data_IF_527745648346
#
_entry.id   IF_527745648346
#
_cell.length_a   1.000
_cell.length_b   1.000
_cell.length_c   1.000
_cell.angle_alpha   90.00
_cell.angle_beta   90.00
_cell.angle_gamma   90.00
#
_symmetry.space_group_name_H-M   'P 1'
#
loop_
_entity.id
_entity.type
_entity.pdbx_description
1 polymer ?
#
# COMPACT_ATOMS: atom_id res chain seq x y z
N UNK A 1 -2.79 6.21 7.64
CA UNK A 1 -1.43 6.27 7.73
C UNK A 1 -0.67 5.76 6.56
N UNK A 2 0.42 6.63 5.56
CA UNK A 2 0.92 6.36 4.51
C UNK A 2 1.93 4.81 4.76
N UNK A 3 2.24 3.85 4.39
CA UNK A 3 3.57 2.95 4.96
C UNK A 3 4.49 3.37 3.89
N UNK A 4 5.85 3.78 4.52
CA UNK A 4 6.51 4.01 3.79
C UNK A 4 7.48 2.59 2.97
N UNK A 5 7.89 2.78 1.90
CA UNK A 5 8.62 1.68 0.97
C UNK A 5 9.93 1.79 1.35
N UNK A 6 10.77 0.90 0.76
CA UNK A 6 12.23 0.25 1.13
C UNK A 6 13.17 1.16 0.59
N UNK A 7 12.64 2.50 -0.68
CA UNK A 7 13.96 3.02 -0.79
C UNK A 7 13.54 4.30 -0.19
N UNK A 8 12.01 4.75 0.91
CA UNK A 8 12.03 5.86 1.41
C UNK A 8 12.18 5.54 2.87
N UNK A 9 12.26 4.24 3.64
CA UNK A 9 12.52 3.76 4.70
C UNK A 9 14.26 4.14 5.23
N UNK A 10 14.64 3.13 3.74
CA UNK A 10 16.15 3.46 3.76
C UNK A 10 16.69 4.70 3.93
N UNK A 11 16.54 6.05 3.41
CA UNK A 11 16.21 7.21 3.04
C UNK A 11 16.80 8.17 4.29
N UNK A 12 15.86 7.08 5.50
CA UNK A 12 15.58 7.81 6.84
C UNK A 12 16.79 7.74 7.62
N UNK A 13 17.29 8.26 8.87
CA UNK A 13 17.86 8.33 9.57
C UNK A 13 17.65 7.05 10.36
N UNK A 14 19.17 6.78 10.89
CA UNK A 14 18.62 4.98 12.13
C UNK A 14 17.10 5.47 12.81
N UNK A 15 17.32 6.82 13.87
CA UNK A 15 16.27 7.50 14.64
C UNK A 15 15.41 7.45 14.04
N UNK A 16 15.09 7.93 12.66
CA UNK A 16 13.85 7.94 12.23
C UNK A 16 13.11 6.65 11.33
N UNK A 17 14.35 5.51 11.51
CA UNK A 17 13.43 4.37 10.92
C UNK A 17 13.37 3.62 12.08
N UNK A 18 13.58 3.61 13.71
CA UNK A 18 13.31 3.30 14.81
C UNK A 18 11.69 3.88 15.61
N UNK A 19 11.74 4.97 15.39
CA UNK A 19 10.35 5.70 15.31
C UNK A 19 10.01 5.19 14.20
N UNK A 20 9.74 5.25 12.85
CA UNK A 20 8.62 4.45 12.22
C UNK A 20 8.59 2.86 12.29
N UNK A 21 9.44 1.98 13.22
CA UNK A 21 9.05 0.84 13.79
C UNK A 21 7.91 0.81 14.68
N UNK A 22 8.13 2.02 15.82
CA UNK A 22 7.66 1.88 16.75
C UNK A 22 5.99 2.57 16.40
N UNK A 23 5.98 3.37 15.12
CA UNK A 23 4.42 3.70 14.94
C UNK A 23 3.55 2.67 13.91
N UNK A 24 4.32 1.82 13.41
CA UNK A 24 4.05 0.06 12.82
C UNK A 24 3.62 -0.75 13.74
N UNK A 25 4.61 -0.91 14.53
CA UNK A 25 4.14 -1.24 15.75
C UNK A 25 2.99 -0.89 16.59
N UNK A 26 2.38 0.12 16.74
CA UNK A 26 1.42 1.16 17.31
C UNK A 26 0.00 0.72 16.01
N UNK A 27 -0.06 0.83 14.82
CA UNK A 27 -0.88 0.68 13.94
C UNK A 27 -1.09 -0.77 14.05
N UNK A 28 0.04 -1.47 14.33
CA UNK A 28 -0.29 -3.18 13.95
C UNK A 28 -1.05 -3.66 15.35
N UNK A 29 -1.06 -2.82 16.36
CA UNK A 29 -1.41 -3.17 17.58
C UNK A 29 -0.53 -4.93 17.97
N UNK A 30 1.16 -4.51 17.81
CA UNK A 30 1.57 -5.95 18.56
C UNK A 30 3.12 -5.32 18.57
N UNK A 31 4.07 -5.51 19.61
CA UNK A 31 5.20 -5.56 19.67
C UNK A 31 6.26 -5.95 18.49
N UNK A 32 7.07 -4.99 18.14
CA UNK A 32 8.04 -5.30 16.72
C UNK A 32 9.54 -6.03 17.71
N UNK A 33 9.99 -7.19 17.64
CA UNK A 33 10.93 -7.29 18.39
C UNK A 33 12.19 -6.82 17.55
N UNK A 34 13.21 -5.93 17.90
CA UNK A 34 14.54 -5.78 16.92
C UNK A 34 15.70 -6.00 17.91
N UNK A 35 16.66 -6.77 17.12
CA UNK A 35 17.57 -6.97 17.78
C UNK A 35 18.74 -6.31 17.21
N UNK A 36 20.04 -5.96 18.08
CA UNK A 36 20.86 -4.85 17.68
C UNK A 36 21.69 -5.73 16.09
N UNK A 37 21.87 -7.08 15.76
CA UNK A 37 22.17 -7.62 14.50
C UNK A 37 21.17 -7.69 13.51
N UNK A 38 19.71 -7.21 13.19
CA UNK A 38 19.07 -7.41 12.53
C UNK A 38 18.95 -5.92 11.86
N UNK A 39 18.64 -6.11 10.35
CA UNK A 39 18.71 -4.59 9.64
C UNK A 39 17.16 -4.02 9.63
N UNK A 40 17.04 -2.84 10.26
CA UNK A 40 15.38 -2.44 10.56
C UNK A 40 14.64 -2.18 9.63
N UNK A 41 14.88 -1.99 8.35
CA UNK A 41 14.57 -2.03 7.16
C UNK A 41 13.90 -3.12 7.08
N UNK A 42 14.70 -4.58 7.13
CA UNK A 42 14.31 -6.06 7.36
C UNK A 42 12.69 -6.13 7.71
N UNK A 43 12.74 -6.00 9.73
CA UNK A 43 11.87 -5.84 10.19
C UNK A 43 10.88 -4.93 9.78
N UNK A 44 10.90 -3.81 9.07
CA UNK A 44 9.62 -3.28 8.63
C UNK A 44 8.94 -4.01 7.87
N UNK A 45 9.66 -3.98 6.28
CA UNK A 45 8.88 -4.40 5.48
C UNK A 45 8.51 -5.79 5.71
N UNK A 46 9.50 -6.56 6.69
CA UNK A 46 8.08 -8.28 7.33
C UNK A 46 7.36 -7.55 7.79
N UNK A 47 6.87 -6.58 8.76
CA UNK A 47 5.59 -6.70 9.53
C UNK A 47 5.05 -5.10 8.63
N UNK A 48 4.93 -4.90 7.74
CA UNK A 48 4.29 -3.78 6.79
C UNK A 48 3.36 -5.24 6.68
N UNK A 49 2.16 -4.37 7.52
CA UNK A 49 0.58 -5.59 6.74
C UNK A 49 0.57 -4.98 5.90
N UNK A 50 0.99 -6.65 4.70
CA UNK A 50 0.72 -6.60 3.92
C UNK A 50 0.47 -5.66 2.62
N UNK A 51 1.15 -4.54 2.55
CA UNK A 51 1.08 -3.39 1.69
C UNK A 51 0.55 -4.29 0.34
N UNK A 52 -0.95 -3.95 0.38
CA UNK A 52 -1.71 -4.86 -0.89
C UNK A 52 -1.54 -4.33 -1.91
N UNK A 53 0.21 -4.57 -2.03
CA UNK A 53 0.43 -3.52 -3.62
C UNK A 53 0.11 -4.74 -4.59
N UNK A 54 -1.14 -5.28 -4.35
CA UNK A 54 -2.13 -5.52 -5.30
C UNK A 54 -3.41 -5.09 -5.59
N UNK A 55 -3.00 -4.22 -4.68
CA UNK A 55 -4.28 -2.97 -4.50
C UNK A 55 -3.60 -1.50 -4.61
N UNK A 56 -4.00 -0.53 -5.38
CA UNK A 56 -4.60 0.69 -5.59
C UNK A 56 -5.70 1.64 -5.60
N UNK A 57 -5.77 2.76 -5.38
CA UNK A 57 -6.41 3.62 -5.39
C UNK A 57 -6.61 4.44 -6.50
N UNK A 58 -7.94 4.22 -7.23
CA UNK A 58 -8.22 5.16 -8.80
C UNK A 58 -9.46 6.08 -8.51
N UNK A 59 -9.43 6.93 -9.23
CA UNK A 59 -10.04 7.67 -9.62
C UNK A 59 -10.94 7.84 -10.56
N UNK A 60 -11.99 7.41 -11.52
CA UNK A 60 -12.42 6.90 -12.57
C UNK A 60 -12.95 8.58 -12.96
N UNK A 61 -12.55 8.81 -14.35
CA UNK A 61 -13.21 10.07 -15.23
C UNK A 61 -14.42 9.93 -15.67
N UNK A 62 -14.96 8.78 -15.72
CA UNK A 62 -16.47 7.84 -16.37
C UNK A 62 -16.79 6.81 -15.45
N UNK A 63 -18.14 6.27 -15.39
CA UNK A 63 -18.35 5.29 -14.24
C UNK A 63 -18.30 4.10 -15.26
N UNK A 64 -17.26 3.44 -14.57
CA UNK A 64 -16.80 1.94 -15.08
C UNK A 64 -17.44 0.86 -14.73
N UNK A 65 -17.32 -0.34 -15.55
CA UNK A 65 -17.58 -1.50 -15.35
C UNK A 65 -16.47 -2.48 -15.50
N UNK A 66 -15.88 -3.27 -14.23
CA UNK A 66 -14.81 -4.04 -14.11
C UNK A 66 -14.82 -5.43 -13.66
N UNK A 67 -14.03 -6.44 -13.82
CA UNK A 67 -13.96 -7.43 -12.84
C UNK A 67 -12.97 -7.00 -11.80
N UNK A 68 -13.14 -7.57 -10.44
CA UNK A 68 -12.07 -7.36 -9.45
C UNK A 68 -11.07 -8.72 -9.53
N UNK A 69 -10.44 -8.71 -9.24
CA UNK A 69 -9.01 -10.25 -8.72
C UNK A 69 -10.00 -11.40 -8.43
N UNK A 70 -10.97 -11.06 -7.79
CA UNK A 70 -12.00 -12.50 -7.23
C UNK A 70 -12.52 -12.91 -8.14
N UNK A 71 -12.67 -12.24 -9.55
CA UNK A 71 -13.80 -12.19 -10.67
C UNK A 71 -14.25 -11.23 -10.45
N UNK A 72 -14.96 -11.05 -9.30
CA UNK A 72 -16.45 -9.92 -9.52
C UNK A 72 -16.74 -8.90 -10.38
N UNK A 73 -17.85 -8.68 -10.86
CA UNK A 73 -18.03 -7.59 -11.78
C UNK A 73 -18.53 -6.40 -10.68
N UNK A 74 -17.88 -5.64 -10.78
CA UNK A 74 -17.81 -4.29 -9.51
C UNK A 74 -18.07 -2.59 -10.59
N UNK A 75 -18.62 -2.01 -10.11
CA UNK A 75 -18.73 -0.84 -10.74
C UNK A 75 -18.39 0.18 -10.15
N UNK A 76 -17.47 0.90 -10.68
CA UNK A 76 -16.64 2.39 -10.22
C UNK A 76 -18.02 3.53 -10.47
N UNK A 77 -18.45 4.45 -9.87
CA UNK A 77 -19.14 5.34 -10.57
C UNK A 77 -17.88 6.66 -10.26
N UNK A 78 -18.20 7.34 -11.64
CA UNK A 78 -17.38 8.70 -12.44
C UNK A 78 -17.01 9.83 -10.94
N UNK A 79 -16.08 9.92 -10.55
CA UNK A 79 -15.17 10.85 -9.49
C UNK A 79 -14.96 10.02 -8.07
N UNK A 80 -15.88 8.93 -8.08
CA UNK A 80 -15.72 8.39 -6.61
C UNK A 80 -14.63 7.82 -6.54
N UNK A 81 -13.51 8.11 -5.44
CA UNK A 81 -12.12 7.13 -5.26
C UNK A 81 -12.66 5.66 -4.34
N UNK A 82 -11.50 4.81 -5.01
CA UNK A 82 -11.92 3.42 -4.66
C UNK A 82 -10.79 2.77 -4.69
N UNK A 83 -11.18 1.32 -3.73
CA UNK A 83 -9.38 0.91 -3.82
C UNK A 83 -9.81 -0.55 -4.82
N UNK A 84 -9.06 -0.52 -5.77
CA UNK A 84 -9.16 -1.75 -7.10
C UNK A 84 -8.15 -2.46 -6.68
N UNK A 85 -7.63 -3.61 -7.48
CA UNK A 85 -6.76 -4.31 -7.33
C UNK A 85 -5.31 -3.40 -8.36
N UNK A 86 -4.32 -4.17 -8.03
CA UNK A 86 -3.35 -2.87 -9.04
C UNK A 86 -3.27 -3.28 -10.58
N UNK A 87 -3.32 -4.46 -10.74
CA UNK A 87 -3.43 -4.84 -12.12
C UNK A 87 -4.60 -4.26 -12.54
N UNK A 88 -5.92 -4.33 -11.95
CA UNK A 88 -7.08 -3.19 -12.47
C UNK A 88 -6.50 -1.93 -12.81
N UNK A 89 -5.25 -0.92 -11.77
CA UNK A 89 -5.78 0.17 -11.52
C UNK A 89 -4.76 0.34 -12.84
N UNK A 90 -4.39 -0.05 -13.00
CA UNK A 90 -2.64 -0.51 -14.37
C UNK A 90 -3.76 -0.44 -15.46
N UNK A 91 -4.25 -1.13 -15.52
CA UNK A 91 -5.17 -1.70 -16.86
C UNK A 91 -5.99 -0.40 -17.38
N UNK A 92 -6.50 0.15 -16.56
CA UNK A 92 -7.71 1.10 -16.04
C UNK A 92 -7.00 2.77 -16.27
N UNK A 93 -5.54 2.78 -16.19
CA UNK A 93 -4.90 4.21 -16.40
C UNK A 93 -3.98 3.94 -17.61
N UNK A 94 -3.91 2.91 -18.50
CA UNK A 94 -3.06 2.49 -19.94
C UNK A 94 -4.71 2.67 -20.86
N UNK A 95 -6.23 2.44 -20.41
CA UNK A 95 -6.96 2.39 -21.07
C UNK A 95 -7.58 3.98 -20.53
N UNK A 96 -6.85 4.83 -20.26
CA UNK A 96 -6.86 6.01 -19.69
C UNK A 96 -8.51 6.40 -18.66
N UNK A 97 -9.02 5.51 -18.53
CA UNK A 97 -10.60 5.52 -17.76
C UNK A 97 -10.06 6.25 -16.00
N UNK A 98 -8.92 5.93 -15.71
CA UNK A 98 -8.58 6.88 -14.26
C UNK A 98 -7.56 7.85 -14.12
N UNK A 99 -7.45 8.76 -13.22
CA UNK A 99 -6.25 9.23 -12.58
C UNK A 99 -5.58 8.51 -11.60
#
# INVERSE_FOLDING_TARGET
>A
MAFLNKEDFLALAEAEQEQALTDLAGVLGKELTVNEDDELVDIYLANLPEQDDSKAWVTPKESVRFKDDDGNTRTLLKGQKALVGAKVAEQMRDEGLVS
#
